data_IF_697187653560
#
_entry.id   IF_697187653560
#
_cell.length_a   1.000
_cell.length_b   1.000
_cell.length_c   1.000
_cell.angle_alpha   90.00
_cell.angle_beta   90.00
_cell.angle_gamma   90.00
#
_symmetry.space_group_name_H-M   'P 1'
#
loop_
_entity.id
_entity.type
_entity.pdbx_description
1 polymer ?
#
# COMPACT_ATOMS: atom_id res chain seq x y z
N UNK A 1 -29.78 -7.57 28.17
CA UNK A 1 -28.03 -6.94 28.33
C UNK A 1 -27.60 -8.67 28.47
N UNK A 2 -28.57 -9.71 29.05
CA UNK A 2 -28.18 -11.12 29.25
C UNK A 2 -28.32 -11.94 28.52
N UNK A 3 -28.63 -11.35 27.51
CA UNK A 3 -28.84 -12.52 26.31
C UNK A 3 -27.65 -12.42 24.95
N UNK A 4 -26.65 -11.52 24.79
CA UNK A 4 -26.05 -11.16 23.59
C UNK A 4 -24.95 -11.74 23.49
N UNK A 5 -24.08 -11.56 24.93
CA UNK A 5 -22.61 -12.55 25.04
C UNK A 5 -22.57 -13.96 24.95
N UNK A 6 -24.07 -14.79 25.11
CA UNK A 6 -24.10 -16.02 25.37
C UNK A 6 -24.19 -16.74 23.84
N UNK A 7 -25.23 -16.48 22.87
CA UNK A 7 -25.78 -16.20 21.69
C UNK A 7 -24.37 -15.84 20.65
N UNK A 8 -23.58 -14.89 20.58
CA UNK A 8 -22.62 -15.08 19.94
C UNK A 8 -21.40 -15.61 20.15
N UNK A 9 -21.01 -15.52 21.85
CA UNK A 9 -19.85 -16.53 22.03
C UNK A 9 -20.01 -17.92 21.76
N UNK A 10 -21.36 -18.38 21.84
CA UNK A 10 -21.48 -20.00 20.99
C UNK A 10 -21.30 -20.14 19.69
N UNK A 11 -21.17 -19.45 19.12
CA UNK A 11 -20.99 -19.49 17.66
C UNK A 11 -19.52 -19.84 17.55
N UNK A 12 -18.71 -19.11 18.62
CA UNK A 12 -17.40 -18.98 18.07
C UNK A 12 -16.82 -19.96 19.11
N UNK A 13 -15.42 -20.65 17.78
CA UNK A 13 -14.39 -21.58 18.33
C UNK A 13 -12.90 -20.91 18.79
N UNK A 14 -13.23 -21.27 20.18
CA UNK A 14 -12.34 -20.37 21.34
C UNK A 14 -10.86 -21.51 21.09
N UNK A 15 -10.13 -21.93 20.83
CA UNK A 15 -8.88 -22.94 20.99
C UNK A 15 -7.95 -22.43 22.18
N UNK A 16 -7.73 -20.85 22.21
CA UNK A 16 -6.96 -20.44 23.32
C UNK A 16 -7.61 -19.98 24.22
N UNK A 17 -9.03 -19.75 24.31
CA UNK A 17 -9.89 -19.10 25.44
C UNK A 17 -9.45 -18.13 25.93
N UNK A 18 -9.74 -17.45 24.49
CA UNK A 18 -9.65 -15.75 24.70
C UNK A 18 -10.78 -14.93 25.23
N UNK A 19 -11.41 -15.84 25.14
CA UNK A 19 -13.09 -15.02 25.31
C UNK A 19 -13.55 -15.30 27.01
N UNK A 20 -12.58 -16.09 27.58
CA UNK A 20 -13.08 -16.84 29.47
C UNK A 20 -13.49 -15.85 30.26
N UNK A 21 -12.80 -14.28 29.96
CA UNK A 21 -13.23 -12.95 30.83
C UNK A 21 -14.70 -13.04 30.32
N UNK A 22 -15.21 -13.66 29.47
CA UNK A 22 -16.60 -13.34 28.70
C UNK A 22 -17.87 -14.54 29.39
N UNK A 23 -17.80 -14.05 30.75
CA UNK A 23 -18.74 -14.52 31.93
C UNK A 23 -19.59 -13.80 33.29
N UNK A 24 -20.88 -13.55 33.57
CA UNK A 24 -21.29 -12.60 34.44
C UNK A 24 -22.11 -11.57 33.81
N UNK A 25 -22.25 -10.51 34.40
CA UNK A 25 -23.44 -9.26 33.98
C UNK A 25 -22.37 -8.43 33.80
N UNK A 26 -21.32 -8.03 33.59
CA UNK A 26 -20.39 -6.79 33.67
C UNK A 26 -20.15 -6.95 32.52
N UNK A 27 -20.87 -7.12 31.34
CA UNK A 27 -19.67 -7.29 29.95
C UNK A 27 -18.50 -6.21 29.89
N UNK A 28 -18.94 -5.30 29.93
CA UNK A 28 -17.83 -4.33 29.91
C UNK A 28 -16.50 -3.68 30.23
N UNK A 29 -16.05 -5.61 31.10
CA UNK A 29 -14.85 -5.98 31.67
C UNK A 29 -14.26 -6.50 31.05
N UNK A 30 -15.27 -7.39 30.12
CA UNK A 30 -14.39 -8.41 29.22
C UNK A 30 -13.94 -7.91 28.16
N UNK A 31 -12.75 -8.89 28.08
CA UNK A 31 -11.38 -8.49 26.84
C UNK A 31 -12.20 -8.29 25.56
N UNK A 32 -11.80 -7.53 25.12
CA UNK A 32 -11.88 -7.05 23.70
C UNK A 32 -13.35 -5.99 23.56
N UNK A 33 -14.26 -5.70 24.89
CA UNK A 33 -15.11 -5.00 24.57
C UNK A 33 -15.02 -3.65 25.62
N UNK A 34 -15.30 -2.36 24.72
CA UNK A 34 -15.61 -1.51 25.48
C UNK A 34 -17.17 -0.48 25.61
N UNK A 35 -17.53 -0.39 26.45
CA UNK A 35 -18.64 0.42 26.16
C UNK A 35 -18.74 1.47 26.91
N UNK A 36 -19.74 2.25 26.42
CA UNK A 36 -20.30 3.84 26.72
C UNK A 36 -19.76 4.24 28.05
N UNK A 37 -18.98 5.07 28.68
CA UNK A 37 -19.51 6.00 29.95
C UNK A 37 -20.25 6.05 30.66
N UNK A 38 -21.67 6.82 29.67
CA UNK A 38 -22.40 7.16 30.40
C UNK A 38 -23.79 6.56 29.89
N UNK A 39 -23.45 5.31 29.10
CA UNK A 39 -24.47 4.52 29.02
C UNK A 39 -24.76 3.40 29.65
N UNK A 40 -23.71 2.41 29.64
CA UNK A 40 -22.83 1.37 29.45
C UNK A 40 -23.28 0.81 28.40
N UNK A 41 -23.99 1.30 27.22
CA UNK A 41 -24.08 0.35 25.84
C UNK A 41 -22.15 -0.10 24.96
N UNK A 42 -22.39 -1.15 25.11
CA UNK A 42 -21.20 -2.02 24.20
C UNK A 42 -21.10 -0.93 22.93
N UNK A 43 -20.13 -0.47 22.85
CA UNK A 43 -19.61 0.42 21.47
C UNK A 43 -18.47 -0.56 20.30
N UNK A 44 -17.37 -0.97 21.26
CA UNK A 44 -16.35 -1.47 20.86
C UNK A 44 -16.28 -2.83 21.47
N UNK A 45 -16.26 -4.03 19.96
CA UNK A 45 -15.83 -5.34 20.03
C UNK A 45 -14.70 -5.17 19.07
N UNK A 46 -13.49 -5.81 19.81
CA UNK A 46 -11.87 -5.88 19.21
C UNK A 46 -11.40 -7.52 19.82
N UNK A 47 -11.65 -8.04 18.80
CA UNK A 47 -11.21 -9.88 18.85
C UNK A 47 -10.02 -9.66 17.36
N UNK A 48 -9.78 -9.23 17.58
CA UNK A 48 -8.30 -9.22 16.66
C UNK A 48 -7.11 -9.86 17.53
N UNK A 49 -6.45 -10.72 16.38
CA UNK A 49 -5.95 -11.87 16.89
C UNK A 49 -4.56 -11.72 17.47
N UNK A 50 -3.85 -11.15 18.53
CA UNK A 50 -2.58 -11.12 18.93
C UNK A 50 -1.47 -11.03 18.53
N UNK A 51 -1.31 -11.81 17.96
CA UNK A 51 -0.29 -12.82 17.35
C UNK A 51 -0.43 -12.32 15.46
N UNK A 52 0.43 -11.83 14.92
CA UNK A 52 0.61 -11.13 13.41
C UNK A 52 0.79 -13.18 13.00
N UNK A 53 0.49 -12.80 11.72
CA UNK A 53 0.92 -14.08 10.68
C UNK A 53 2.28 -13.92 10.59
N UNK A 54 3.38 -14.60 10.41
CA UNK A 54 4.34 -14.21 10.34
C UNK A 54 4.73 -15.78 9.44
N UNK A 55 5.51 -16.15 8.10
CA UNK A 55 5.80 -17.03 7.18
C UNK A 55 6.93 -17.85 8.04
N UNK A 56 8.01 -17.06 8.49
CA UNK A 56 9.20 -17.73 9.40
C UNK A 56 9.06 -17.83 10.77
N UNK A 57 7.15 -17.60 11.77
CA UNK A 57 6.95 -17.59 12.82
C UNK A 57 6.14 -19.08 12.60
N UNK A 58 5.87 -19.55 14.27
CA UNK A 58 5.19 -20.96 14.64
C UNK A 58 4.07 -20.68 14.10
N UNK A 59 3.52 -20.96 12.76
CA UNK A 59 2.12 -21.30 12.30
C UNK A 59 1.04 -21.78 13.55
N UNK A 60 1.50 -22.83 14.04
CA UNK A 60 0.88 -23.34 15.28
C UNK A 60 0.61 -22.29 16.25
N UNK A 61 0.92 -21.71 16.78
CA UNK A 61 0.45 -20.07 17.75
C UNK A 61 -0.40 -19.72 16.94
N UNK A 62 -0.18 -19.51 15.82
CA UNK A 62 -1.10 -17.97 14.63
C UNK A 62 -2.26 -18.88 14.75
N UNK A 63 -2.44 -19.96 14.18
CA UNK A 63 -3.96 -21.00 14.44
C UNK A 63 -4.34 -21.34 15.23
N UNK A 64 -3.43 -21.55 16.90
CA UNK A 64 -4.16 -21.50 17.88
C UNK A 64 -4.87 -20.45 19.03
N UNK A 65 -4.25 -19.52 18.02
CA UNK A 65 -4.69 -17.93 19.14
C UNK A 65 -5.58 -17.36 17.75
N UNK A 66 -5.94 -18.01 16.86
CA UNK A 66 -7.03 -17.73 15.96
C UNK A 66 -8.67 -17.97 16.25
N UNK A 67 -9.11 -16.92 16.33
CA UNK A 67 -11.09 -17.20 16.28
C UNK A 67 -11.45 -17.56 15.16
N UNK A 68 -12.62 -19.00 15.30
CA UNK A 68 -13.01 -19.38 13.78
C UNK A 68 -14.76 -19.87 14.39
N UNK A 69 -15.49 -20.50 13.74
CA UNK A 69 -16.93 -20.76 14.37
C UNK A 69 -17.76 -19.68 12.92
N UNK A 70 -19.23 -19.85 13.82
CA UNK A 70 -19.86 -18.98 13.00
C UNK A 70 -20.04 -17.47 13.56
N UNK A 71 -20.44 -16.48 12.24
CA UNK A 71 -20.75 -15.11 12.76
C UNK A 71 -22.55 -15.24 12.78
N UNK A 72 -22.50 -15.37 13.86
CA UNK A 72 -24.14 -15.31 14.14
C UNK A 72 -25.12 -13.51 14.22
N UNK A 73 -25.83 -13.93 13.52
CA UNK A 73 -27.06 -12.72 13.90
C UNK A 73 -27.28 -11.85 15.22
N UNK A 74 -27.21 -12.95 16.58
CA UNK A 74 -26.91 -12.22 18.16
C UNK A 74 -26.10 -11.13 18.06
N UNK A 75 -25.08 -11.09 17.06
CA UNK A 75 -24.65 -9.46 17.37
C UNK A 75 -25.43 -8.33 16.89
N UNK A 76 -26.11 -8.57 16.49
CA UNK A 76 -27.41 -7.68 15.77
C UNK A 76 -27.81 -6.61 17.18
N UNK A 77 -27.67 -7.16 17.96
CA UNK A 77 -28.32 -6.81 19.36
C UNK A 77 -27.16 -5.71 19.93
N UNK A 78 -26.12 -5.41 19.50
CA UNK A 78 -25.36 -4.77 19.28
C UNK A 78 -25.67 -3.51 19.09
N UNK A 79 -26.85 -2.99 19.11
CA UNK A 79 -27.20 -1.83 18.43
C UNK A 79 -26.33 -0.10 18.56
N UNK A 80 -25.67 -0.26 19.33
CA UNK A 80 -24.29 0.69 19.29
C UNK A 80 -23.30 0.58 19.18
N UNK A 81 -22.72 -0.39 18.50
CA UNK A 81 -21.63 -0.59 18.01
C UNK A 81 -21.10 0.24 17.15
N UNK A 82 -20.05 0.59 17.61
CA UNK A 82 -19.34 1.71 16.16
C UNK A 82 -18.14 1.49 16.21
N UNK A 83 -16.98 0.06 16.55
CA UNK A 83 -16.01 -0.24 16.30
C UNK A 83 -16.17 -2.25 16.30
N UNK A 84 -16.09 -2.65 15.31
CA UNK A 84 -15.80 -4.09 15.08
C UNK A 84 -14.60 -4.35 14.21
N UNK A 85 -13.75 -5.09 15.15
CA UNK A 85 -12.42 -5.99 14.70
C UNK A 85 -12.48 -7.14 14.85
N UNK A 86 -12.57 -7.95 14.18
CA UNK A 86 -12.18 -9.09 13.55
C UNK A 86 -10.92 -9.97 12.88
N UNK A 87 -10.02 -8.99 13.16
CA UNK A 87 -8.95 -9.06 11.89
C UNK A 87 -7.96 -10.34 12.43
N UNK A 88 -7.32 -10.43 11.14
CA UNK A 88 -6.44 -11.60 11.83
C UNK A 88 -7.09 -13.48 12.64
N UNK A 89 -7.96 -13.80 12.60
CA UNK A 89 -8.72 -15.21 13.02
C UNK A 89 -8.71 -16.03 11.82
N UNK A 90 -9.83 -16.59 11.93
CA UNK A 90 -10.03 -17.87 10.40
C UNK A 90 -10.98 -18.32 10.65
N UNK A 91 -12.09 -18.07 10.28
CA UNK A 91 -13.71 -18.15 10.33
C UNK A 91 -13.33 -19.14 9.39
N UNK A 92 -12.68 -19.87 8.60
CA UNK A 92 -12.85 -20.94 7.28
C UNK A 92 -13.70 -20.78 5.78
N UNK A 93 -13.35 -19.60 5.37
CA UNK A 93 -13.81 -19.41 4.00
C UNK A 93 -15.19 -19.02 4.54
N UNK A 94 -15.70 -18.77 5.17
CA UNK A 94 -17.05 -17.90 5.94
C UNK A 94 -17.24 -17.19 5.17
N UNK A 95 -18.67 -17.10 4.43
CA UNK A 95 -19.14 -15.39 3.67
C UNK A 95 -19.50 -14.63 4.79
N UNK A 96 -19.18 -13.47 4.59
CA UNK A 96 -19.59 -12.10 5.17
C UNK A 96 -20.95 -12.18 5.52
N UNK A 97 -21.38 -12.45 6.72
CA UNK A 97 -22.75 -12.31 6.20
C UNK A 97 -23.69 -10.99 6.30
N UNK A 98 -24.74 -10.87 5.81
CA UNK A 98 -25.47 -9.75 5.19
C UNK A 98 -25.15 -8.68 5.80
N UNK A 99 -25.98 -9.48 7.13
CA UNK A 99 -26.72 -8.56 8.35
C UNK A 99 -25.39 -7.66 9.10
N UNK A 100 -24.24 -8.01 8.93
CA UNK A 100 -22.93 -6.68 9.37
C UNK A 100 -23.64 -5.47 8.21
N UNK A 101 -24.08 -5.60 7.42
CA UNK A 101 -24.81 -4.26 6.84
C UNK A 101 -26.02 -3.53 7.83
N UNK A 102 -26.35 -3.57 8.94
CA UNK A 102 -27.38 -3.18 9.67
C UNK A 102 -26.90 -2.67 10.52
N UNK A 103 -25.66 -2.42 11.17
CA UNK A 103 -25.10 -1.85 11.82
C UNK A 103 -24.72 -0.39 12.16
N UNK A 104 -25.86 0.52 11.60
CA UNK A 104 -26.46 1.71 11.53
C UNK A 104 -25.24 2.85 12.64
N UNK A 105 -24.63 2.39 13.37
CA UNK A 105 -23.67 3.40 14.32
C UNK A 105 -22.04 2.92 13.57
N UNK A 106 -22.01 2.05 12.95
CA UNK A 106 -21.09 1.39 12.64
C UNK A 106 -19.57 2.46 12.08
N UNK A 107 -18.73 2.95 12.58
CA UNK A 107 -17.46 3.70 12.10
C UNK A 107 -16.50 2.96 11.56
N UNK A 108 -15.91 2.16 12.40
CA UNK A 108 -14.80 0.79 11.80
C UNK A 108 -15.07 -0.53 11.93
N UNK A 109 -15.07 -0.93 10.77
CA UNK A 109 -14.80 -2.41 10.53
C UNK A 109 -13.77 -2.59 10.03
N UNK A 110 -13.26 -3.99 10.90
CA UNK A 110 -11.80 -4.16 10.49
C UNK A 110 -12.04 -6.08 10.08
N UNK A 111 -12.15 -6.50 8.51
CA UNK A 111 -12.45 -7.93 8.34
C UNK A 111 -10.78 -8.99 8.03
N UNK A 112 -9.87 -8.07 8.05
CA UNK A 112 -9.07 -8.09 7.26
C UNK A 112 -7.90 -9.73 7.90
N UNK A 113 -7.56 -10.01 6.73
CA UNK A 113 -6.99 -11.89 6.96
C UNK A 113 -7.67 -12.46 8.42
N UNK A 114 -9.29 -12.50 7.97
CA UNK A 114 -10.14 -13.39 9.01
C UNK A 114 -10.66 -14.33 8.39
N UNK A 115 -9.79 -15.14 7.37
CA UNK A 115 -9.97 -16.46 6.61
C UNK A 115 -12.09 -16.26 6.16
N UNK A 116 -12.42 -15.16 5.60
CA UNK A 116 -13.34 -14.94 5.06
C UNK A 116 -13.33 -15.09 3.65
N UNK A 117 -14.51 -15.26 2.80
CA UNK A 117 -14.37 -15.43 1.85
C UNK A 117 -16.03 -15.62 1.01
N UNK A 118 -15.88 -15.89 -0.15
CA UNK A 118 -16.97 -15.64 -1.17
C UNK A 118 -17.55 -14.16 -1.99
N UNK A 119 -18.50 -14.08 -2.13
CA UNK A 119 -18.99 -12.74 -2.83
C UNK A 119 -18.97 -12.02 -1.15
N UNK A 120 -18.54 -10.59 -0.94
CA UNK A 120 -18.62 -9.30 -0.47
C UNK A 120 -20.19 -8.74 -0.76
N UNK A 121 -21.21 -8.77 0.68
CA UNK A 121 -22.41 -8.66 0.39
C UNK A 121 -22.71 -7.26 0.19
N UNK A 122 -23.35 -6.88 -0.62
CA UNK A 122 -23.91 -4.98 -0.81
C UNK A 122 -24.17 -4.46 -0.21
N UNK A 123 -24.95 -5.54 0.87
CA UNK A 123 -25.77 -4.70 2.43
C UNK A 123 -24.83 -3.58 3.26
N UNK A 124 -23.16 -4.19 2.66
CA UNK A 124 -22.23 -3.26 3.52
C UNK A 124 -22.48 -1.64 2.99
N UNK A 125 -22.86 -1.60 2.15
CA UNK A 125 -23.29 -0.35 1.46
C UNK A 125 -24.45 0.05 2.59
N UNK A 126 -24.76 -0.18 2.99
CA UNK A 126 -25.90 0.56 4.13
C UNK A 126 -25.20 1.35 5.37
N UNK A 127 -23.94 1.28 5.23
CA UNK A 127 -22.97 1.28 6.20
C UNK A 127 -22.57 3.19 6.24
N UNK A 128 -23.51 3.34 6.43
CA UNK A 128 -23.37 5.36 5.86
C UNK A 128 -22.25 6.14 6.85
N UNK A 129 -22.43 5.87 8.11
CA UNK A 129 -21.40 5.97 9.26
C UNK A 129 -19.83 5.72 8.80
N UNK A 130 -19.43 4.36 8.30
CA UNK A 130 -18.18 4.14 8.52
C UNK A 130 -17.52 4.80 7.68
N UNK A 131 -16.11 4.91 8.51
CA UNK A 131 -15.27 5.49 8.29
C UNK A 131 -14.15 5.16 7.77
N UNK A 132 -13.98 3.87 8.23
CA UNK A 132 -12.56 2.74 7.81
C UNK A 132 -13.14 1.59 7.44
N UNK A 133 -13.27 0.86 6.50
CA UNK A 133 -13.12 -0.61 6.16
C UNK A 133 -11.82 -0.77 6.09
N UNK A 134 -11.78 -2.32 6.40
CA UNK A 134 -10.53 -2.81 5.84
C UNK A 134 -11.01 -4.39 5.38
N UNK A 135 -10.93 -5.19 4.36
CA UNK A 135 -11.37 -6.23 3.71
C UNK A 135 -10.08 -7.02 3.32
N UNK A 136 -8.35 -6.12 3.69
CA UNK A 136 -7.64 -7.10 3.18
C UNK A 136 -7.86 -8.39 3.33
N UNK A 137 -7.41 -9.52 2.33
CA UNK A 137 -7.57 -10.59 2.72
C UNK A 137 -6.33 -11.44 1.77
N UNK A 138 -6.17 -12.69 2.00
CA UNK A 138 -5.33 -13.74 1.50
C UNK A 138 -6.31 -14.75 1.06
N UNK A 139 -7.05 -14.67 1.02
CA UNK A 139 -8.26 -15.76 0.88
C UNK A 139 -9.62 -15.37 -0.13
N UNK A 140 -10.31 -16.00 -1.10
CA UNK A 140 -11.51 -15.92 -1.88
C UNK A 140 -12.13 -15.40 -1.62
N UNK A 141 -11.86 -13.57 -1.69
CA UNK A 141 -13.03 -12.47 -1.50
C UNK A 141 -13.36 -12.14 -3.10
N UNK A 142 -13.78 -11.84 -3.10
CA UNK A 142 -14.34 -11.62 -4.26
C UNK A 142 -15.71 -10.62 -4.39
N UNK A 143 -15.54 -8.97 -5.63
CA UNK A 143 -16.98 -8.18 -5.94
C UNK A 143 -16.75 -8.04 -7.18
N UNK A 144 -18.07 -8.56 -7.20
CA UNK A 144 -19.00 -8.39 -8.67
C UNK A 144 -19.40 -6.76 -9.11
N UNK A 145 -19.87 -6.43 -8.51
CA UNK A 145 -20.12 -4.89 -8.41
C UNK A 145 -19.95 -3.77 -7.28
N UNK A 146 -18.93 -2.55 -7.27
CA UNK A 146 -18.44 -2.13 -6.50
C UNK A 146 -19.38 -0.80 -5.85
N UNK A 147 -20.44 -0.69 -7.29
CA UNK A 147 -21.42 0.73 -6.57
C UNK A 147 -21.76 0.83 -5.21
N UNK A 148 -21.71 -0.34 -4.43
CA UNK A 148 -22.45 0.02 -3.06
C UNK A 148 -21.82 0.75 -2.56
N UNK A 149 -20.35 0.74 -2.71
CA UNK A 149 -19.18 1.45 -1.70
C UNK A 149 -19.29 3.13 -2.14
N UNK A 150 -19.84 3.61 -2.59
CA UNK A 150 -20.76 5.18 -3.51
C UNK A 150 -22.02 5.61 -2.05
N UNK A 151 -22.20 4.23 -1.37
CA UNK A 151 -23.38 4.32 -0.40
C UNK A 151 -23.01 4.66 0.60
N UNK A 152 -21.59 4.48 0.88
CA UNK A 152 -20.43 4.41 2.10
C UNK A 152 -20.34 6.29 2.20
N UNK A 153 -20.57 7.24 2.21
CA UNK A 153 -20.61 8.50 1.97
C UNK A 153 -19.61 9.36 3.81
N UNK A 154 -19.56 8.51 4.40
CA UNK A 154 -18.39 8.99 5.40
C UNK A 154 -16.73 8.27 5.50
N UNK A 155 -17.13 7.44 4.05
CA UNK A 155 -15.58 6.16 4.23
C UNK A 155 -14.62 7.56 3.79
N UNK A 156 -13.79 7.23 4.54
CA UNK A 156 -12.23 7.57 4.78
C UNK A 156 -11.01 7.06 4.40
N UNK A 157 -11.38 5.81 4.70
CA UNK A 157 -10.01 4.61 4.51
C UNK A 157 -11.09 3.56 4.54
N UNK A 158 -10.03 2.76 3.13
CA UNK A 158 -10.56 1.56 2.00
C UNK A 158 -9.10 0.70 2.01
N UNK A 159 -9.24 -0.49 2.23
CA UNK A 159 -8.48 -1.15 2.47
C UNK A 159 -9.10 -2.55 1.61
N UNK A 160 -8.93 -3.24 0.20
CA UNK A 160 -9.35 -4.04 0.05
C UNK A 160 -8.18 -4.98 -0.53
N UNK A 161 -7.24 -5.27 -0.63
CA UNK A 161 -5.85 -5.83 -1.22
C UNK A 161 -6.18 -6.93 -1.01
N UNK A 162 -5.94 -7.77 -2.17
CA UNK A 162 -6.39 -9.13 -2.24
C UNK A 162 -7.69 -9.53 -2.88
N UNK A 163 -8.63 -8.55 -3.17
CA UNK A 163 -10.13 -8.81 -3.14
C UNK A 163 -10.29 -8.83 -4.76
N UNK A 164 -10.90 -9.86 -5.36
CA UNK A 164 -11.01 -10.00 -6.86
C UNK A 164 -12.06 -9.06 -6.90
N UNK A 165 -11.70 -8.73 -7.84
CA UNK A 165 -12.58 -7.13 -8.69
C UNK A 165 -12.94 -7.76 -10.04
N UNK A 166 -14.57 -8.66 -10.09
CA UNK A 166 -14.90 -9.03 -11.92
C UNK A 166 -14.82 -7.72 -12.89
N UNK A 167 -14.46 -8.28 -14.03
CA UNK A 167 -14.36 -7.31 -15.36
C UNK A 167 -15.60 -5.95 -14.72
N UNK A 168 -15.44 -4.90 -15.12
CA UNK A 168 -16.87 -4.40 -15.22
C UNK A 168 -17.33 -4.21 -13.93
N UNK A 169 -16.38 -4.27 -12.76
CA UNK A 169 -16.70 -3.72 -11.49
C UNK A 169 -17.43 -2.78 -10.61
N UNK A 170 -16.82 -1.72 -11.95
CA UNK A 170 -17.14 -0.17 -11.51
C UNK A 170 -16.84 0.56 -10.16
N UNK A 171 -15.44 0.17 -9.82
CA UNK A 171 -14.48 0.88 -8.81
C UNK A 171 -14.47 2.01 -8.52
N UNK A 172 -14.01 2.73 -9.98
CA UNK A 172 -14.03 3.97 -10.07
C UNK A 172 -14.76 4.59 -9.92
N UNK A 173 -15.87 4.57 -10.86
CA UNK A 173 -16.92 5.16 -10.60
C UNK A 173 -17.21 5.37 -8.86
N UNK A 174 -17.39 4.31 -8.34
CA UNK A 174 -17.86 4.22 -7.27
C UNK A 174 -17.20 5.03 -5.90
N UNK A 175 -15.72 5.49 -6.55
CA UNK A 175 -15.21 6.18 -5.49
C UNK A 175 -15.26 7.74 -6.01
N UNK A 176 -15.01 7.70 -7.26
CA UNK A 176 -15.38 9.10 -7.38
C UNK A 176 -16.44 9.61 -6.78
N UNK A 177 -17.32 8.83 -6.24
CA UNK A 177 -18.87 9.60 -5.69
C UNK A 177 -18.72 9.95 -4.11
N UNK A 178 -17.29 9.74 -3.60
CA UNK A 178 -16.78 10.01 -2.47
C UNK A 178 -15.65 10.77 -2.18
N UNK A 179 -16.13 11.77 -1.88
CA UNK A 179 -15.68 13.08 -1.23
C UNK A 179 -14.66 13.13 -0.55
N UNK A 180 -15.60 12.39 1.04
CA UNK A 180 -14.67 12.15 2.05
C UNK A 180 -13.54 11.46 2.01
N UNK A 181 -12.89 10.71 1.15
CA UNK A 181 -12.33 9.51 0.93
C UNK A 181 -10.94 9.86 0.84
N UNK A 182 -9.74 9.26 1.76
CA UNK A 182 -8.63 9.99 1.80
C UNK A 182 -7.62 8.70 1.17
N UNK A 183 -7.68 7.38 1.49
CA UNK A 183 -6.56 6.27 1.18
C UNK A 183 -7.73 4.97 0.90
N UNK A 184 -6.88 4.78 -0.18
CA UNK A 184 -7.98 3.49 -1.19
C UNK A 184 -6.30 2.66 -1.50
N UNK A 185 -6.69 1.37 -1.01
CA UNK A 185 -5.61 0.21 -1.55
C UNK A 185 -6.43 -1.01 -2.24
N UNK A 186 -6.10 -1.03 -3.30
CA UNK A 186 -6.44 -1.97 -4.27
C UNK A 186 -5.55 -2.74 -4.54
N UNK A 187 -4.27 -3.09 -3.87
CA UNK A 187 -3.31 -3.78 -5.00
C UNK A 187 -3.73 -5.21 -4.48
N UNK A 188 -3.39 -5.99 -5.46
CA UNK A 188 -3.44 -7.23 -5.57
C UNK A 188 -5.18 -7.91 -6.06
N UNK A 189 -5.61 -6.97 -6.84
CA UNK A 189 -7.52 -6.77 -6.86
C UNK A 189 -7.77 -7.54 -8.16
N UNK A 190 -6.69 -7.86 -8.99
CA UNK A 190 -7.07 -8.78 -10.48
C UNK A 190 -7.90 -7.44 -11.26
N UNK A 191 -7.82 -5.95 -11.17
CA UNK A 191 -8.00 -5.08 -11.57
C UNK A 191 -7.55 -4.92 -13.42
N UNK A 192 -8.09 -5.55 -13.92
CA UNK A 192 -7.59 -4.91 -15.26
C UNK A 192 -8.22 -3.78 -16.54
N UNK A 193 -9.26 -3.37 -15.97
CA UNK A 193 -9.92 -2.43 -16.57
C UNK A 193 -9.65 -0.92 -16.33
N UNK A 194 -9.34 -0.17 -16.58
CA UNK A 194 -9.41 1.26 -15.82
C UNK A 194 -10.20 2.38 -17.04
N UNK A 195 -10.87 3.68 -16.56
CA UNK A 195 -11.08 4.68 -17.43
C UNK A 195 -10.36 5.59 -17.12
N UNK A 196 -9.77 5.76 -18.76
CA UNK A 196 -8.82 6.73 -18.80
C UNK A 196 -9.26 8.50 -18.73
N UNK A 197 -10.17 8.43 -19.04
CA UNK A 197 -11.44 9.69 -18.06
C UNK A 197 -12.25 9.56 -17.36
N UNK A 198 -13.04 10.75 -16.53
CA UNK A 198 -14.09 10.89 -16.41
C UNK A 198 -14.46 12.12 -16.40
N UNK A 199 -16.07 12.33 -16.93
CA UNK A 199 -16.46 13.83 -17.01
C UNK A 199 -16.44 14.43 -16.04
N UNK A 200 -16.12 14.48 -14.61
CA UNK A 200 -16.22 14.90 -13.61
C UNK A 200 -14.95 14.19 -12.60
N UNK A 201 -13.71 15.07 -12.04
CA UNK A 201 -12.83 14.45 -10.96
C UNK A 201 -13.77 14.81 -9.74
N UNK A 202 -13.92 14.10 -8.85
CA UNK A 202 -14.50 14.59 -7.30
C UNK A 202 -13.99 14.19 -6.14
N UNK A 203 -12.69 13.09 -6.26
CA UNK A 203 -11.54 12.84 -5.56
C UNK A 203 -11.29 13.97 -4.62
N UNK A 204 -11.95 15.33 -3.80
CA UNK A 204 -11.44 16.02 -2.98
C UNK A 204 -10.46 15.61 -2.10
N UNK A 205 -10.46 14.71 -1.53
CA UNK A 205 -9.46 14.39 -0.29
C UNK A 205 -8.86 13.29 -0.24
N UNK A 206 -8.55 12.59 -1.39
CA UNK A 206 -7.65 11.52 -1.72
C UNK A 206 -6.04 11.66 -1.67
N UNK A 207 -5.68 11.40 -0.68
CA UNK A 207 -4.10 11.91 -0.45
C UNK A 207 -3.59 9.97 -0.89
N UNK A 208 -3.67 9.22 -0.46
CA UNK A 208 -3.33 7.66 -0.94
C UNK A 208 -4.12 7.00 -1.82
N UNK A 209 -3.16 6.84 -2.53
CA UNK A 209 -3.70 5.51 -3.71
C UNK A 209 -2.93 4.62 -4.57
N UNK A 210 -2.98 3.14 -3.55
CA UNK A 210 -2.46 2.21 -4.34
C UNK A 210 -3.23 1.45 -5.23
N UNK A 211 -2.65 1.05 -6.16
CA UNK A 211 -3.39 -0.07 -7.32
C UNK A 211 -2.16 -0.73 -8.28
N UNK A 212 -1.28 -1.39 -6.86
CA UNK A 212 0.26 -1.92 -7.22
C UNK A 212 -0.49 -3.33 -7.67
N UNK A 213 0.44 -4.29 -8.39
CA UNK A 213 0.32 -5.59 -8.49
C UNK A 213 -0.80 -6.06 -9.19
N UNK A 214 -1.44 -5.46 -10.00
CA UNK A 214 -2.67 -5.40 -10.52
C UNK A 214 -2.47 -5.72 -12.57
N UNK A 215 -3.57 -6.15 -13.44
CA UNK A 215 -3.52 -6.26 -14.82
C UNK A 215 -3.68 -4.87 -15.32
N UNK A 216 -3.56 -3.84 -15.02
CA UNK A 216 -3.78 -2.55 -15.62
C UNK A 216 -2.96 -2.17 -16.88
N UNK A 217 -3.56 -2.88 -18.00
CA UNK A 217 -3.34 -2.52 -19.30
C UNK A 217 -3.40 -1.68 -20.48
N UNK A 218 -3.13 -0.43 -19.79
CA UNK A 218 -3.67 1.03 -20.33
C UNK A 218 -2.41 2.17 -20.14
N UNK A 219 -2.61 3.32 -20.49
CA UNK A 219 -1.43 4.63 -19.70
C UNK A 219 -1.83 5.15 -18.70
N UNK A 220 -0.73 5.60 -18.00
CA UNK A 220 -1.17 6.63 -16.97
C UNK A 220 -2.80 7.53 -17.26
N UNK A 221 -3.60 7.38 -16.37
CA UNK A 221 -4.74 8.03 -16.95
C UNK A 221 -4.49 9.48 -16.55
N UNK A 222 -5.26 10.28 -17.49
CA UNK A 222 -5.31 11.56 -16.90
C UNK A 222 -5.92 12.47 -15.91
N UNK A 223 -6.97 11.52 -15.68
CA UNK A 223 -7.58 11.95 -14.05
C UNK A 223 -6.93 12.05 -13.01
N UNK A 224 -5.84 11.21 -13.00
CA UNK A 224 -4.95 11.48 -11.45
C UNK A 224 -3.95 12.36 -11.86
N UNK A 225 -4.04 13.28 -12.94
CA UNK A 225 -3.30 14.34 -12.46
C UNK A 225 -3.64 15.57 -12.33
N UNK A 226 -5.37 15.21 -11.80
CA UNK A 226 -6.63 16.19 -11.46
C UNK A 226 -6.83 16.40 -10.09
N UNK A 227 -6.05 15.36 -8.93
CA UNK A 227 -5.78 14.90 -7.95
C UNK A 227 -4.83 15.79 -7.12
N UNK A 228 -4.50 17.20 -7.25
CA UNK A 228 -3.78 17.87 -6.02
C UNK A 228 -2.90 17.30 -5.17
N UNK A 229 -4.42 16.45 -4.33
CA UNK A 229 -3.96 16.06 -2.80
C UNK A 229 -3.49 14.94 -2.80
N UNK A 230 -3.21 13.95 -3.86
CA UNK A 230 -2.13 13.24 -4.09
C UNK A 230 -1.25 13.26 -3.15
N UNK A 231 -0.63 12.23 -2.27
CA UNK A 231 0.61 12.44 -1.38
C UNK A 231 1.58 10.92 -1.78
N UNK A 232 0.55 9.86 -2.61
CA UNK A 232 1.40 8.36 -2.08
C UNK A 232 0.58 8.04 -3.41
N UNK A 233 1.39 7.80 -4.52
CA UNK A 233 0.84 7.04 -5.83
C UNK A 233 1.51 5.76 -5.39
N UNK A 234 1.24 4.71 -6.17
CA UNK A 234 1.39 3.64 -6.12
C UNK A 234 0.78 2.30 -7.24
N UNK A 235 1.61 2.51 -8.60
CA UNK A 235 1.00 1.56 -9.83
C UNK A 235 1.70 0.70 -10.02
N UNK A 236 2.77 0.10 -9.45
CA UNK A 236 3.94 -0.45 -9.46
C UNK A 236 3.36 -2.16 -9.77
N UNK A 237 3.93 -2.98 -10.72
CA UNK A 237 3.90 -4.42 -10.93
C UNK A 237 2.50 -4.36 -11.53
N UNK A 238 2.38 -3.75 -12.71
CA UNK A 238 1.38 -3.57 -13.84
C UNK A 238 1.57 -3.97 -14.82
N UNK A 239 0.73 -3.38 -15.90
CA UNK A 239 0.86 -3.78 -17.73
C UNK A 239 0.76 -2.25 -17.98
N UNK A 240 0.99 -1.38 -17.35
CA UNK A 240 1.11 0.23 -17.76
C UNK A 240 2.30 0.52 -18.73
N UNK A 241 1.77 1.20 -20.06
CA UNK A 241 2.45 1.21 -21.39
C UNK A 241 2.31 2.53 -21.72
N UNK A 242 3.10 3.46 -22.93
CA UNK A 242 3.11 4.14 -22.59
C UNK A 242 4.36 5.22 -22.22
N UNK A 243 4.12 6.61 -21.97
CA UNK A 243 5.45 7.62 -21.73
C UNK A 243 4.54 7.78 -19.93
N UNK A 244 5.46 8.36 -19.31
CA UNK A 244 5.67 9.17 -18.42
C UNK A 244 5.38 10.71 -18.37
N UNK A 245 3.65 11.07 -18.53
CA UNK A 245 3.65 12.65 -19.26
C UNK A 245 3.69 13.65 -18.01
N UNK A 246 4.01 14.75 -18.88
CA UNK A 246 4.57 15.45 -18.18
C UNK A 246 3.83 16.65 -16.92
N UNK A 247 2.64 16.28 -17.30
CA UNK A 247 1.67 16.57 -16.00
C UNK A 247 1.53 16.21 -14.96
N UNK A 248 2.67 15.06 -14.94
CA UNK A 248 2.92 14.26 -13.71
C UNK A 248 3.23 15.49 -12.61
N UNK A 249 3.70 16.89 -12.83
CA UNK A 249 3.90 17.79 -11.97
C UNK A 249 2.59 18.48 -11.78
N UNK A 250 1.89 18.05 -12.20
CA UNK A 250 0.39 18.50 -11.18
C UNK A 250 0.22 17.86 -9.89
N UNK A 251 0.58 17.08 -9.63
CA UNK A 251 0.84 16.47 -8.23
C UNK A 251 2.28 17.19 -6.86
N UNK A 252 1.64 18.25 -6.96
CA UNK A 252 2.51 19.33 -6.37
C UNK A 252 2.76 18.89 -4.96
N UNK A 253 1.99 17.98 -4.23
CA UNK A 253 1.90 17.34 -2.98
C UNK A 253 2.47 15.96 -3.21
N UNK A 254 3.02 15.36 -4.14
CA UNK A 254 3.49 14.03 -3.98
C UNK A 254 4.77 13.90 -3.17
N UNK A 255 4.69 12.87 -2.52
CA UNK A 255 5.77 12.33 -1.70
C UNK A 255 6.31 11.00 -2.15
N UNK A 256 5.47 10.01 -2.82
CA UNK A 256 5.60 8.81 -2.87
C UNK A 256 5.29 8.26 -4.09
N UNK A 257 5.72 8.16 -5.23
CA UNK A 257 5.70 7.19 -6.53
C UNK A 257 6.31 5.93 -7.12
N UNK A 258 5.41 4.86 -7.12
CA UNK A 258 5.96 4.15 -7.69
C UNK A 258 5.87 3.44 -8.99
N UNK A 259 6.18 3.36 -9.66
CA UNK A 259 5.93 2.75 -11.16
C UNK A 259 6.44 1.75 -11.77
N UNK A 260 7.51 1.02 -10.56
CA UNK A 260 8.27 -0.07 -11.16
C UNK A 260 7.46 -1.65 -11.43
N UNK A 261 8.13 -2.25 -12.45
CA UNK A 261 7.45 -3.63 -12.67
C UNK A 261 6.68 -2.99 -14.01
N UNK A 262 6.47 -1.95 -14.34
CA UNK A 262 5.65 -1.76 -15.71
C UNK A 262 6.60 -1.36 -17.09
N UNK A 263 6.74 -2.90 -17.36
CA UNK A 263 7.73 -3.50 -18.71
C UNK A 263 7.45 -2.82 -19.82
N UNK A 264 6.54 -2.13 -20.36
CA UNK A 264 5.83 -1.41 -21.34
C UNK A 264 5.80 -0.06 -21.55
N UNK A 265 6.18 0.44 -19.88
CA UNK A 265 5.96 1.97 -19.69
C UNK A 265 7.63 2.75 -20.47
N UNK A 266 7.35 3.07 -21.38
CA UNK A 266 8.61 3.42 -22.05
C UNK A 266 8.96 5.12 -22.35
N UNK A 267 10.13 5.52 -22.92
CA UNK A 267 10.58 6.87 -23.36
C UNK A 267 11.24 7.20 -22.15
N UNK A 268 11.50 8.73 -22.07
CA UNK A 268 11.53 9.53 -21.42
C UNK A 268 11.32 10.28 -20.08
N UNK A 269 12.31 10.11 -18.95
CA UNK A 269 11.72 10.44 -17.64
C UNK A 269 11.12 12.29 -18.34
N UNK A 270 10.37 12.69 -18.19
CA UNK A 270 10.01 13.98 -18.06
C UNK A 270 10.94 14.95 -17.29
N UNK A 271 11.46 16.17 -18.08
CA UNK A 271 12.07 17.10 -17.08
C UNK A 271 10.76 17.73 -16.50
N UNK A 272 9.42 17.73 -16.36
CA UNK A 272 8.76 18.01 -15.40
C UNK A 272 8.25 17.31 -13.86
N UNK A 273 9.12 16.40 -13.63
CA UNK A 273 9.45 15.43 -12.73
C UNK A 273 10.64 16.07 -11.54
N UNK A 274 11.45 16.71 -12.11
CA UNK A 274 12.16 17.65 -11.45
C UNK A 274 11.74 18.33 -11.01
N UNK A 275 10.33 19.15 -11.41
CA UNK A 275 9.54 19.91 -10.00
C UNK A 275 8.68 19.24 -8.98
N UNK A 276 8.64 18.25 -8.61
CA UNK A 276 8.29 17.61 -7.63
C UNK A 276 8.87 17.88 -6.28
N UNK A 277 8.71 18.95 -5.71
CA UNK A 277 9.82 19.14 -4.84
C UNK A 277 9.93 18.62 -3.18
N UNK A 278 8.35 17.95 -3.21
CA UNK A 278 7.94 16.99 -1.98
C UNK A 278 8.86 15.71 -1.75
N UNK A 279 8.59 15.11 -3.22
CA UNK A 279 9.00 13.44 -3.42
C UNK A 279 10.29 13.14 -2.66
N UNK A 280 10.16 11.77 -2.23
CA UNK A 280 10.76 11.39 -0.98
C UNK A 280 11.18 9.73 -1.56
N UNK A 281 10.36 9.63 -2.25
CA UNK A 281 10.45 7.99 -2.65
C UNK A 281 9.83 8.01 -4.49
N UNK A 282 11.07 7.72 -4.85
CA UNK A 282 10.55 7.82 -6.83
C UNK A 282 11.14 6.04 -7.06
N UNK A 283 9.97 5.05 -7.19
CA UNK A 283 10.72 3.34 -7.89
C UNK A 283 10.00 3.82 -9.41
N UNK A 284 11.31 3.91 -10.36
CA UNK A 284 11.25 3.27 -11.69
C UNK A 284 11.70 2.63 -12.20
N UNK A 285 11.67 0.98 -11.32
CA UNK A 285 12.72 -0.08 -11.68
C UNK A 285 11.93 -0.90 -12.76
N UNK A 286 12.64 -1.90 -13.71
CA UNK A 286 11.80 -2.70 -14.54
C UNK A 286 10.92 -1.55 -15.27
N UNK A 287 11.18 -0.67 -15.62
CA UNK A 287 10.52 0.14 -16.56
C UNK A 287 11.73 0.19 -18.25
N UNK A 288 11.23 0.39 -19.34
CA UNK A 288 11.61 0.87 -20.33
C UNK A 288 12.56 2.46 -20.60
N UNK A 289 12.92 3.23 -19.39
CA UNK A 289 13.57 4.04 -20.12
C UNK A 289 14.33 4.80 -20.55
N UNK A 290 14.12 5.56 -21.19
CA UNK A 290 15.63 6.43 -21.66
C UNK A 290 17.26 5.84 -21.63
N UNK A 291 17.75 5.28 -22.62
CA UNK A 291 19.05 4.53 -22.08
C UNK A 291 20.30 5.15 -21.77
N UNK A 292 20.46 6.83 -21.55
CA UNK A 292 21.17 7.60 -21.22
C UNK A 292 21.25 8.98 -20.20
N UNK A 293 21.88 8.61 -18.93
CA UNK A 293 22.13 8.83 -18.25
C UNK A 293 22.35 10.75 -18.12
N UNK A 294 22.92 11.23 -19.05
CA UNK A 294 22.73 12.65 -19.50
C UNK A 294 21.50 13.35 -19.50
N UNK A 295 20.91 12.22 -19.68
CA UNK A 295 19.31 13.15 -20.31
C UNK A 295 18.20 13.26 -18.38
N UNK A 296 18.86 12.86 -17.74
CA UNK A 296 18.47 12.20 -16.09
C UNK A 296 19.66 13.73 -15.34
N UNK A 297 20.76 14.60 -16.09
CA UNK A 297 20.77 15.68 -15.40
C UNK A 297 19.76 16.47 -15.54
N UNK A 298 19.02 17.32 -16.15
CA UNK A 298 17.82 17.98 -16.36
C UNK A 298 16.90 17.82 -15.26
N UNK A 299 16.67 16.90 -14.93
CA UNK A 299 15.59 15.93 -14.62
C UNK A 299 16.10 16.47 -13.09
N UNK A 300 16.95 15.82 -12.68
CA UNK A 300 17.27 15.81 -11.91
C UNK A 300 18.59 17.49 -10.89
N UNK A 301 18.37 18.26 -12.32
CA UNK A 301 18.58 19.51 -11.40
C UNK A 301 17.34 20.23 -10.72
N UNK A 302 16.32 19.91 -11.14
CA UNK A 302 15.42 20.64 -10.18
C UNK A 302 15.41 20.47 -8.52
N UNK A 303 14.39 20.67 -8.12
CA UNK A 303 13.75 20.74 -6.76
C UNK A 303 13.77 19.36 -5.89
N UNK A 304 13.66 18.15 -6.98
CA UNK A 304 13.48 16.47 -6.45
C UNK A 304 14.39 16.85 -5.94
N UNK A 305 15.97 16.79 -6.10
CA UNK A 305 17.25 16.61 -5.21
C UNK A 305 16.86 17.01 -4.01
N UNK A 306 15.79 17.94 -3.45
CA UNK A 306 16.01 18.57 -2.08
C UNK A 306 15.10 17.64 -1.30
N UNK A 307 14.52 16.88 -1.50
CA UNK A 307 13.80 16.03 -0.81
C UNK A 307 13.78 14.71 -1.10
N UNK A 308 14.35 14.15 -2.24
CA UNK A 308 14.34 12.54 -2.48
C UNK A 308 15.15 11.92 -1.53
N UNK A 309 14.63 10.82 -0.92
CA UNK A 309 14.88 9.94 0.07
C UNK A 309 15.55 8.15 -0.39
N UNK A 310 14.88 8.08 -1.48
CA UNK A 310 14.93 6.49 -2.15
C UNK A 310 14.54 6.66 -3.80
N UNK A 311 15.54 6.27 -4.32
CA UNK A 311 15.88 6.26 -5.98
C UNK A 311 15.90 4.89 -6.09
N UNK A 312 15.25 4.36 -6.98
CA UNK A 312 14.70 3.00 -7.27
C UNK A 312 14.83 2.85 -8.84
N UNK A 313 16.03 2.36 -9.63
CA UNK A 313 16.00 2.26 -11.17
C UNK A 313 16.72 1.22 -11.36
N UNK A 314 16.76 0.02 -10.88
CA UNK A 314 17.08 -1.15 -11.35
C UNK A 314 16.51 -1.65 -12.40
N UNK A 315 17.37 -2.43 -13.46
CA UNK A 315 17.10 -2.85 -14.71
C UNK A 315 16.56 -2.25 -15.37
N UNK A 316 17.08 -0.50 -15.68
CA UNK A 316 15.79 0.01 -16.47
C UNK A 316 16.75 0.34 -18.21
N UNK A 317 17.57 -0.38 -18.15
CA UNK A 317 18.64 -0.61 -19.61
C UNK A 317 19.17 0.57 -19.17
N UNK A 318 19.79 2.06 -18.30
CA UNK A 318 19.85 2.87 -18.25
C UNK A 318 22.05 2.45 -18.96
N UNK A 319 22.64 3.06 -19.35
CA UNK A 319 24.26 3.42 -19.72
C UNK A 319 24.46 4.89 -19.71
N UNK A 320 26.02 4.96 -20.26
CA UNK A 320 26.59 6.18 -20.18
C UNK A 320 26.94 6.55 -18.43
N UNK A 321 27.63 7.19 -18.18
CA UNK A 321 28.32 7.51 -16.63
C UNK A 321 27.31 8.05 -15.51
N UNK A 322 27.63 7.86 -14.24
CA UNK A 322 27.28 8.56 -13.41
C UNK A 322 27.41 9.68 -13.56
N UNK A 323 25.90 10.80 -13.20
CA UNK A 323 26.82 12.36 -13.32
C UNK A 323 27.27 12.82 -11.67
N UNK A 324 27.81 13.75 -12.06
CA UNK A 324 28.24 14.53 -10.93
C UNK A 324 26.67 14.93 -9.80
N UNK A 325 26.26 15.36 -10.29
CA UNK A 325 24.45 15.80 -10.16
C UNK A 325 24.17 14.84 -8.80
N UNK A 326 24.57 13.77 -8.67
CA UNK A 326 24.20 12.64 -8.23
C UNK A 326 24.87 12.95 -6.82
N UNK A 327 25.39 13.79 -6.79
CA UNK A 327 26.38 14.30 -5.09
C UNK A 327 25.51 15.42 -4.40
N UNK A 328 24.01 15.96 -5.24
CA UNK A 328 23.89 16.77 -4.98
C UNK A 328 22.30 16.44 -4.01
N UNK A 329 22.32 15.21 -4.28
CA UNK A 329 21.05 14.50 -3.51
C UNK A 329 21.37 14.42 -2.15
N UNK A 330 20.89 15.15 -1.19
CA UNK A 330 21.77 15.41 0.47
C UNK A 330 21.03 14.53 1.73
N UNK A 331 19.50 14.45 0.93
CA UNK A 331 19.08 13.31 1.87
C UNK A 331 18.49 11.84 1.40
N UNK A 332 19.01 11.64 0.18
CA UNK A 332 19.31 10.51 -0.26
C UNK A 332 19.76 8.98 0.54
N UNK A 333 18.87 8.34 0.87
CA UNK A 333 19.44 7.60 1.87
C UNK A 333 19.50 5.34 1.35
N UNK A 334 18.42 6.04 -0.09
CA UNK A 334 18.94 4.12 -0.53
C UNK A 334 18.89 4.82 -2.15
N UNK A 335 20.21 4.11 -2.85
CA UNK A 335 20.20 4.52 -4.28
C UNK A 335 20.21 3.54 -4.99
N UNK A 336 19.54 2.40 -5.77
CA UNK A 336 19.47 1.31 -6.34
C UNK A 336 19.38 1.36 -7.97
N UNK A 337 20.71 1.64 -8.41
CA UNK A 337 21.07 1.59 -10.10
C UNK A 337 21.66 -0.07 -10.06
N UNK A 338 21.12 -0.55 -9.63
CA UNK A 338 21.49 -1.89 -10.39
C UNK A 338 21.26 -2.87 -11.69
N UNK A 339 21.74 -3.59 -12.17
CA UNK A 339 21.45 -4.85 -13.47
C UNK A 339 21.29 -3.41 -14.81
N UNK A 340 22.15 -2.78 -14.89
CA UNK A 340 22.07 -1.25 -16.31
C UNK A 340 23.43 -1.64 -16.90
N UNK A 341 23.17 -0.54 -17.88
CA UNK A 341 24.39 -0.37 -18.57
C UNK A 341 25.58 0.35 -18.10
N UNK A 342 25.79 0.84 -17.08
CA UNK A 342 26.05 2.41 -16.65
C UNK A 342 27.46 1.91 -16.69
N UNK A 343 28.79 2.72 -17.26
CA UNK A 343 30.24 2.58 -16.96
C UNK A 343 30.82 3.70 -16.63
N UNK A 344 32.15 3.31 -16.71
CA UNK A 344 33.25 4.50 -16.10
C UNK A 344 33.07 4.20 -14.41
N UNK A 345 33.69 5.66 -14.16
CA UNK A 345 33.97 5.59 -12.54
C UNK A 345 32.87 6.05 -11.82
N UNK A 346 33.12 5.47 -10.88
CA UNK A 346 31.79 6.40 -9.70
C UNK A 346 32.30 7.49 -9.51
N UNK A 347 31.90 8.74 -9.63
CA UNK A 347 32.34 10.05 -9.33
C UNK A 347 32.40 10.06 -7.82
N UNK A 348 33.51 10.88 -7.22
CA UNK A 348 33.42 11.44 -6.12
C UNK A 348 32.70 12.40 -5.37
N UNK A 349 31.76 12.65 -6.34
CA UNK A 349 30.58 13.40 -5.43
C UNK A 349 29.52 12.69 -5.01
N UNK A 350 29.64 11.07 -4.84
CA UNK A 350 28.30 10.34 -4.44
C UNK A 350 29.15 10.50 -3.19
N UNK A 351 30.70 10.51 -2.85
CA UNK A 351 31.10 10.52 -1.37
C UNK A 351 30.41 12.05 -0.42
N UNK A 352 29.39 12.75 -0.95
CA UNK A 352 28.74 14.04 -0.89
C UNK A 352 27.30 13.40 0.25
N UNK A 353 26.88 12.19 -0.41
CA UNK A 353 25.59 11.73 -0.04
C UNK A 353 25.68 11.47 1.56
N UNK A 354 25.79 12.41 2.40
CA UNK A 354 26.02 12.16 3.72
C UNK A 354 25.30 11.04 4.54
N UNK A 355 23.54 10.79 3.90
CA UNK A 355 22.69 10.04 4.14
C UNK A 355 22.71 8.50 3.92
N UNK A 356 23.26 8.58 2.95
CA UNK A 356 23.32 7.10 2.47
C UNK A 356 23.67 6.33 3.24
N UNK A 357 22.77 4.90 3.07
CA UNK A 357 22.83 3.51 3.98
C UNK A 357 23.04 2.51 3.04
N UNK A 358 22.49 2.92 2.26
CA UNK A 358 21.99 1.64 0.68
C UNK A 358 22.29 2.23 -0.60
N UNK A 359 23.50 1.27 -0.92
CA UNK A 359 23.81 1.78 -1.94
C UNK A 359 23.93 0.71 -3.41
N UNK A 360 22.94 0.34 -3.84
CA UNK A 360 23.44 -0.61 -4.83
C UNK A 360 23.72 -0.40 -6.16
N UNK A 361 25.42 -0.79 -7.10
CA UNK A 361 25.36 -0.51 -8.19
C UNK A 361 25.29 -1.69 -9.13
N UNK A 362 25.59 -2.97 -8.67
CA UNK A 362 25.59 -4.48 -9.01
C UNK A 362 25.31 -4.24 -10.32
N UNK A 363 25.87 -5.86 -11.11
CA UNK A 363 25.66 -6.13 -12.28
C UNK A 363 25.27 -4.66 -13.51
N UNK A 364 26.56 -3.93 -13.45
CA UNK A 364 26.98 -2.63 -14.38
C UNK A 364 28.27 -2.70 -14.88
N UNK A 365 28.92 -1.92 -15.59
CA UNK A 365 29.89 -1.89 -16.78
C UNK A 365 30.48 -0.64 -15.74
N UNK A 366 30.84 -0.58 -14.73
CA UNK A 366 31.83 0.50 -14.11
C UNK A 366 33.16 -0.04 -13.53
N UNK A 367 34.15 0.86 -13.94
CA UNK A 367 35.66 1.27 -13.93
C UNK A 367 35.96 1.86 -12.88
N UNK A 368 37.53 1.99 -12.53
CA UNK A 368 37.92 2.54 -11.77
C UNK A 368 38.01 2.18 -10.41
N UNK A 369 38.58 3.29 -9.44
CA UNK A 369 38.50 2.75 -7.83
C UNK A 369 37.40 3.13 -7.60
N UNK A 370 36.91 2.95 -6.13
CA UNK A 370 35.85 3.52 -5.25
C UNK A 370 36.29 4.78 -4.35
N UNK A 371 35.91 5.56 -4.58
CA UNK A 371 36.16 6.91 -3.60
C UNK A 371 36.35 6.51 -2.32
N UNK A 372 37.40 7.09 -1.96
CA UNK A 372 37.91 6.96 0.04
C UNK A 372 36.93 7.22 0.67
N UNK A 373 35.79 8.80 0.01
CA UNK A 373 34.72 8.57 0.77
C UNK A 373 33.13 8.02 0.66
N UNK A 374 33.57 6.92 0.17
CA UNK A 374 32.56 6.43 -0.34
C UNK A 374 33.10 4.82 0.93
N UNK A 375 34.50 4.22 0.79
CA UNK A 375 34.88 3.62 1.88
C UNK A 375 34.70 4.07 3.45
N UNK A 376 34.62 5.04 3.79
CA UNK A 376 34.30 5.74 4.83
C UNK A 376 32.79 5.45 5.35
N UNK A 377 31.91 5.84 3.92
CA UNK A 377 30.41 5.50 4.00
C UNK A 377 30.00 3.77 4.83
N UNK A 378 30.86 2.64 3.79
CA UNK A 378 30.33 1.29 3.51
C UNK A 378 30.88 0.85 4.95
N UNK A 379 32.20 0.87 5.55
CA UNK A 379 32.29 0.91 7.42
C UNK A 379 31.48 1.30 8.18
N UNK A 380 30.26 1.94 7.68
CA UNK A 380 29.05 2.20 8.71
C UNK A 380 27.59 1.87 8.29
N UNK A 381 27.40 1.20 7.13
CA UNK A 381 26.16 0.79 6.43
C UNK A 381 26.66 -0.46 5.72
N UNK A 382 25.09 -1.12 6.00
CA UNK A 382 25.12 -2.56 4.57
C UNK A 382 24.92 -1.85 2.98
N UNK A 383 26.29 -1.38 2.58
CA UNK A 383 26.39 -0.73 1.00
C UNK A 383 27.03 -2.22 0.40
N UNK A 384 26.27 -2.94 -0.91
CA UNK A 384 26.75 -3.80 -1.48
C UNK A 384 27.06 -3.42 -2.85
N UNK A 385 28.68 -2.40 -3.15
CA UNK A 385 28.79 -2.80 -4.42
C UNK A 385 29.86 -3.74 -4.21
N UNK A 386 29.57 -4.03 -5.67
CA UNK A 386 30.18 -5.53 -6.70
C UNK A 386 31.19 -5.67 -6.09
N UNK A 387 31.39 -6.71 -5.17
CA UNK A 387 33.01 -7.22 -4.87
C UNK A 387 33.76 -8.08 -5.64
N UNK A 388 33.31 -7.68 -6.73
CA UNK A 388 34.05 -8.46 -7.69
C UNK A 388 35.15 -7.69 -8.78
N UNK A 389 35.15 -6.60 -8.66
CA UNK A 389 35.80 -5.44 -9.38
C UNK A 389 37.38 -5.15 -9.00
N UNK A 390 38.05 -6.09 -8.06
CA UNK A 390 39.80 -5.98 -7.49
C UNK A 390 39.74 -7.52 -7.36
N UNK A 391 40.00 -7.99 -8.74
CA UNK A 391 41.08 -9.04 -8.43
C UNK A 391 42.56 -8.61 -8.89
N UNK A 392 43.17 -8.52 -7.68
CA UNK A 392 44.57 -7.91 -7.83
C UNK A 392 45.25 -7.19 -6.69
N UNK A 393 45.82 -7.64 -6.09
CA UNK A 393 46.68 -7.34 -4.66
C UNK A 393 47.23 -6.15 -4.50
N UNK A 394 47.01 -5.80 -3.36
CA UNK A 394 48.05 -5.45 -2.53
C UNK A 394 48.04 -5.72 -0.95
N UNK A 395 49.08 -6.13 -0.28
CA UNK A 395 49.59 -6.46 0.71
C UNK A 395 48.97 -5.37 1.88
#
# INVERSE_FOLDING_TARGET
>A
MLFLGSGFKEGLKDPANRLSSWVGEDCCRWEGVACDNRTGHIIKLDLQNPHQFSVTGDLLLYNKWSLGGELRPSLLGLKHLNYLDLSMNNFGGLRIPEFVGSFRQLKYLNLSNAGLGGLIPHQLGNLSSLQYLDLYNGFDLSIDNALWISHLSSLRYLNMMGVEFGEGAHWLQALNMLPSIVEVCLSSCDISTILLSLPHVNFTSLSVLDLSNNHLNSTIPGWLFEISSLEDVDLSENLIWGIIPPAINNLASLKFLDLSGNQFLEGKIPVALGGLCKLKHLGLSGINISKNLHELDEVFSGCIKNGLETLYMWDTQLSGYLPDCLGDFRKLKSLHLGSNSISGPIPASIGRLSALQDLDLWNNKLNGTIPENLWKAYEASFIRPQLELFGGCHV
#
